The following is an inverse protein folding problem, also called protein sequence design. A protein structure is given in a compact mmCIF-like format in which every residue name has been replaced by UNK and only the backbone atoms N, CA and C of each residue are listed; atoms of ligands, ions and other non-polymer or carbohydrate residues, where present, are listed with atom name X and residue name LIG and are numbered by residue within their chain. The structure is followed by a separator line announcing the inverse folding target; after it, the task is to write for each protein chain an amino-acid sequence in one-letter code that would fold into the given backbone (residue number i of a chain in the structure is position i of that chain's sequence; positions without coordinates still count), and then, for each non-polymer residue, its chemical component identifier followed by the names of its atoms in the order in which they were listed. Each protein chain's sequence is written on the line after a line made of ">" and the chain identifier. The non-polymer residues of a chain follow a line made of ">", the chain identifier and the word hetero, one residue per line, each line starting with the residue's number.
data_IF_024486124533
#
_entry.id   IF_024486124533
#
_cell.length_a   1.000
_cell.length_b   1.000
_cell.length_c   1.000
_cell.angle_alpha   90.00
_cell.angle_beta   90.00
_cell.angle_gamma   90.00
#
_symmetry.space_group_name_H-M   'P 1'
#
loop_
_entity.id
_entity.type
_entity.pdbx_description
1 polymer ?
#
# COMPACT_ATOMS: atom_id res chain seq x y z
N UNK A 1 -1.47 -1.48 -11.56
CA UNK A 1 -0.59 -0.62 -11.98
C UNK A 1 0.13 -1.34 -12.81
N UNK A 2 1.21 -1.98 -11.81
CA UNK A 2 2.50 -2.37 -12.44
C UNK A 2 1.90 -3.75 -13.49
N UNK A 3 1.35 -4.64 -13.20
CA UNK A 3 0.82 -5.86 -14.15
C UNK A 3 -0.60 -5.58 -15.40
N UNK A 4 -0.82 -4.02 -14.67
CA UNK A 4 -1.54 -4.04 -16.40
C UNK A 4 -0.70 -2.95 -17.03
N UNK A 5 0.39 -2.18 -16.71
CA UNK A 5 1.11 -1.41 -17.54
C UNK A 5 0.70 0.32 -17.41
N UNK A 6 0.11 0.58 -16.13
CA UNK A 6 -0.29 1.75 -15.86
C UNK A 6 0.79 2.76 -16.16
N UNK A 7 0.05 3.81 -16.38
CA UNK A 7 1.01 5.26 -17.20
C UNK A 7 1.14 6.09 -15.61
N UNK A 8 0.01 6.10 -15.21
CA UNK A 8 0.40 6.90 -13.60
C UNK A 8 -0.28 6.02 -12.60
N UNK A 9 0.05 6.15 -11.36
CA UNK A 9 -0.82 4.86 -10.40
C UNK A 9 -0.51 6.19 -9.08
N UNK A 10 -1.96 6.33 -8.55
CA UNK A 10 -1.79 7.27 -7.25
C UNK A 10 -2.16 6.58 -5.92
N UNK A 11 -1.66 6.77 -4.81
CA UNK A 11 -1.55 5.59 -3.96
C UNK A 11 -1.99 6.62 -2.31
N UNK A 12 -2.27 6.16 -1.42
CA UNK A 12 -2.85 6.74 -0.18
C UNK A 12 -0.99 7.28 0.47
N UNK A 13 0.06 6.42 0.64
CA UNK A 13 1.64 6.45 1.07
C UNK A 13 2.49 7.30 -0.08
N UNK A 14 1.87 8.37 -0.95
CA UNK A 14 2.78 9.10 -1.92
C UNK A 14 1.73 10.09 -1.63
N UNK A 15 2.55 11.38 -1.32
CA UNK A 15 1.65 12.67 -1.52
C UNK A 15 1.95 13.22 -3.01
N UNK A 16 1.46 13.29 -3.55
CA UNK A 16 1.14 14.21 -4.76
C UNK A 16 -0.10 15.84 -4.95
N UNK A 17 0.44 16.62 -5.88
CA UNK A 17 -0.29 17.77 -6.22
C UNK A 17 -0.57 18.28 -7.25
N UNK A 18 -1.50 19.07 -7.96
CA UNK A 18 -1.89 19.37 -9.08
C UNK A 18 -0.94 19.26 -10.27
N UNK A 19 0.54 19.70 -9.78
CA UNK A 19 1.34 19.55 -10.77
C UNK A 19 2.03 18.32 -11.17
N UNK A 20 1.72 17.18 -10.05
CA UNK A 20 1.97 15.71 -10.26
C UNK A 20 1.03 15.30 -11.70
N UNK A 21 -0.05 15.81 -11.15
CA UNK A 21 -1.40 15.37 -12.37
C UNK A 21 -1.35 15.94 -13.37
N UNK A 22 -0.99 17.44 -13.42
CA UNK A 22 -0.79 18.30 -15.06
C UNK A 22 0.11 17.51 -15.61
N UNK A 23 1.42 16.91 -14.96
CA UNK A 23 2.53 16.26 -16.04
C UNK A 23 2.33 14.76 -16.33
N UNK A 24 1.19 14.32 -15.22
CA UNK A 24 0.94 12.86 -16.17
C UNK A 24 0.17 13.10 -17.20
N UNK A 25 -0.76 14.07 -17.56
CA UNK A 25 -1.53 14.37 -18.53
C UNK A 25 -0.71 14.70 -19.52
N UNK A 26 0.20 15.95 -19.40
CA UNK A 26 0.98 15.70 -20.80
C UNK A 26 2.02 14.70 -21.35
N UNK A 27 2.42 13.69 -20.17
CA UNK A 27 3.00 12.66 -20.56
C UNK A 27 2.21 11.59 -21.48
N UNK A 28 0.87 11.29 -21.00
CA UNK A 28 -0.17 10.57 -21.66
C UNK A 28 -0.21 11.61 -22.93
N UNK A 29 -0.59 12.75 -23.53
CA UNK A 29 -1.06 13.42 -24.63
C UNK A 29 0.33 13.22 -25.16
N UNK A 30 1.65 13.32 -25.15
CA UNK A 30 2.77 12.78 -25.74
C UNK A 30 2.94 11.80 -26.34
N UNK A 31 2.39 10.78 -25.63
CA UNK A 31 2.33 8.83 -25.71
C UNK A 31 1.47 8.84 -26.98
N UNK A 32 0.21 9.67 -26.70
CA UNK A 32 -1.20 9.09 -27.81
C UNK A 32 -0.42 10.26 -28.83
N UNK A 33 0.05 11.36 -28.95
CA UNK A 33 1.05 11.62 -30.16
C UNK A 33 1.48 10.81 -30.71
N UNK A 34 2.57 10.25 -29.81
CA UNK A 34 3.36 9.08 -31.03
C UNK A 34 2.71 7.93 -31.37
N UNK A 35 1.56 7.99 -31.22
CA UNK A 35 0.93 6.46 -31.88
C UNK A 35 0.34 5.69 -30.83
N UNK A 36 0.46 5.72 -29.04
CA UNK A 36 -0.26 4.74 -28.20
C UNK A 36 -1.84 4.99 -28.14
N UNK A 37 -2.03 3.92 -28.82
CA UNK A 37 -3.70 4.06 -28.45
C UNK A 37 -4.85 4.25 -27.19
N UNK A 38 -3.55 4.00 -26.39
CA UNK A 38 -4.65 3.49 -24.76
C UNK A 38 -3.65 4.14 -23.41
N UNK A 39 -3.73 4.85 -22.88
CA UNK A 39 -3.30 4.96 -21.68
C UNK A 39 -4.64 4.32 -20.20
N UNK A 40 -3.76 3.83 -18.70
CA UNK A 40 -4.56 3.68 -17.74
C UNK A 40 -3.76 4.48 -16.73
N UNK A 41 -4.70 4.88 -16.12
CA UNK A 41 -3.93 5.45 -14.75
C UNK A 41 -4.72 4.74 -13.40
N UNK A 42 -4.24 4.23 -12.63
CA UNK A 42 -4.69 3.45 -11.53
C UNK A 42 -4.96 4.38 -10.64
N UNK A 43 -6.21 4.55 -9.66
CA UNK A 43 -5.97 5.80 -8.65
C UNK A 43 -6.75 4.86 -7.59
N UNK A 44 -6.07 5.08 -6.14
CA UNK A 44 -6.39 3.92 -4.92
C UNK A 44 -7.95 4.86 -4.12
N UNK A 45 -8.57 4.77 -3.64
CA UNK A 45 -10.05 5.20 -3.68
C UNK A 45 -9.46 6.11 -2.60
N UNK A 46 -8.79 6.33 -1.55
CA UNK A 46 -8.42 6.86 -0.22
C UNK A 46 -6.81 7.60 -0.58
N UNK A 47 -6.82 7.85 -1.71
CA UNK A 47 -4.82 8.71 -2.55
C UNK A 47 -5.43 10.33 -1.71
N UNK A 48 -6.61 10.34 -2.04
CA UNK A 48 -6.56 11.96 -1.77
C UNK A 48 -8.24 12.18 -1.74
N UNK A 49 -8.63 13.16 -1.02
CA UNK A 49 -10.45 13.35 -0.87
C UNK A 49 -10.16 14.44 -1.69
N UNK A 50 -9.71 15.41 -1.89
CA UNK A 50 -10.02 16.22 -3.04
C UNK A 50 -9.88 16.14 -4.55
N UNK A 51 -8.62 15.19 -4.42
CA UNK A 51 -8.24 14.57 -6.20
C UNK A 51 -8.79 13.27 -6.61
N UNK A 52 -10.30 13.46 -6.45
CA UNK A 52 -10.86 11.95 -6.36
C UNK A 52 -11.41 11.85 -8.18
N UNK A 53 -11.93 10.57 -8.16
CA UNK A 53 -12.28 10.01 -9.26
C UNK A 53 -13.20 11.01 -10.93
N UNK A 54 -13.62 11.45 -10.00
CA UNK A 54 -14.85 12.66 -10.79
C UNK A 54 -13.86 13.65 -11.47
N UNK A 55 -13.31 13.99 -10.17
CA UNK A 55 -11.91 15.63 -10.39
C UNK A 55 -11.34 15.01 -11.45
N UNK A 56 -10.21 13.84 -11.22
CA UNK A 56 -9.20 13.31 -12.41
C UNK A 56 -9.80 13.46 -13.76
N UNK A 57 -10.99 12.36 -13.89
CA UNK A 57 -11.86 12.30 -15.10
C UNK A 57 -12.37 13.76 -15.71
N UNK A 58 -12.58 14.46 -15.45
CA UNK A 58 -12.82 16.44 -15.78
C UNK A 58 -11.34 16.56 -16.06
N UNK A 59 -10.79 16.57 -15.73
CA UNK A 59 -9.03 17.21 -15.65
C UNK A 59 -8.76 15.86 -17.43
N UNK A 60 -8.67 15.40 -16.77
CA UNK A 60 -7.94 14.22 -18.32
C UNK A 60 -9.08 14.85 -19.37
N UNK A 61 -10.30 14.86 -19.28
CA UNK A 61 -11.25 14.99 -20.47
C UNK A 61 -11.00 16.40 -21.21
N UNK A 62 -10.77 17.80 -20.22
CA UNK A 62 -10.67 18.87 -20.63
C UNK A 62 -9.61 19.01 -21.39
N UNK A 63 -8.35 18.60 -20.62
CA UNK A 63 -6.72 18.68 -21.13
C UNK A 63 -6.46 17.51 -22.45
N UNK A 64 -7.04 16.58 -22.39
CA UNK A 64 -7.56 15.81 -23.77
C UNK A 64 -7.57 16.98 -25.25
N UNK A 65 -8.61 17.64 -24.78
CA UNK A 65 -8.29 18.43 -25.75
C UNK A 65 -8.64 18.19 -27.52
N UNK A 66 -9.18 16.65 -27.73
CA UNK A 66 -9.45 16.48 -28.98
C UNK A 66 -8.49 15.05 -29.15
N UNK A 67 -7.05 15.15 -28.27
CA UNK A 67 -6.35 14.10 -28.46
C UNK A 67 -6.84 12.73 -28.28
N UNK A 68 -7.35 12.95 -27.09
CA UNK A 68 -8.18 11.54 -26.53
C UNK A 68 -9.26 12.02 -25.76
N UNK A 69 -9.89 10.80 -25.61
CA UNK A 69 -11.19 10.65 -25.05
C UNK A 69 -10.64 9.67 -23.32
N UNK A 70 -10.84 10.71 -22.38
CA UNK A 70 -10.98 9.87 -20.90
C UNK A 70 -11.71 9.26 -20.33
N UNK A 71 -12.38 8.22 -19.86
CA UNK A 71 -13.16 7.00 -19.47
C UNK A 71 -12.97 7.09 -18.15
N UNK A 72 -14.21 7.16 -17.15
CA UNK A 72 -13.93 6.89 -15.30
C UNK A 72 -14.80 5.48 -15.47
N UNK A 73 -14.01 5.04 -13.98
CA UNK A 73 -14.06 3.62 -14.08
C UNK A 73 -14.08 3.20 -12.58
N UNK A 74 -15.00 2.96 -12.09
CA UNK A 74 -14.94 2.42 -10.51
C UNK A 74 -15.39 1.04 -10.09
N UNK A 75 -14.45 0.08 -9.89
CA UNK A 75 -15.02 -0.97 -10.35
C UNK A 75 -15.29 -1.56 -9.05
N UNK A 76 -15.50 -0.66 -7.81
CA UNK A 76 -16.18 -1.24 -6.53
C UNK A 76 -16.11 -2.96 -5.86
N UNK A 77 -17.36 -3.31 -5.47
CA UNK A 77 -17.35 -4.41 -5.09
C UNK A 77 -16.60 -5.78 -5.80
N UNK A 78 -16.45 -5.71 -7.21
CA UNK A 78 -16.32 -6.45 -8.38
C UNK A 78 -14.55 -6.87 -8.00
N UNK A 79 -13.94 -6.18 -7.09
CA UNK A 79 -12.88 -6.07 -6.53
C UNK A 79 -12.12 -7.22 -5.58
N UNK A 80 -13.57 -7.70 -4.78
CA UNK A 80 -13.16 -8.88 -3.98
C UNK A 80 -13.44 -10.49 -5.07
N UNK A 81 -13.50 -9.91 -6.47
CA UNK A 81 -13.70 -11.08 -6.73
C UNK A 81 -14.94 -11.79 -7.15
N UNK A 82 -14.89 -12.93 -7.91
CA UNK A 82 -16.31 -14.23 -7.90
C UNK A 82 -15.74 -15.14 -6.72
N UNK A 83 -15.31 -16.19 -7.63
CA UNK A 83 -14.64 -17.35 -7.44
C UNK A 83 -13.07 -16.94 -6.75
N UNK A 84 -12.46 -17.77 -6.00
CA UNK A 84 -11.44 -18.03 -5.27
C UNK A 84 -10.24 -18.09 -6.19
N UNK A 85 -8.85 -18.12 -6.50
CA UNK A 85 -7.94 -17.94 -7.72
C UNK A 85 -7.70 -19.84 -7.29
N UNK A 86 -7.03 -20.24 -8.13
CA UNK A 86 -6.29 -21.68 -7.86
C UNK A 86 -5.06 -21.26 -6.48
N UNK A 87 -4.58 -20.11 -6.85
CA UNK A 87 -3.75 -19.81 -5.88
C UNK A 87 -4.07 -19.54 -4.51
N UNK A 88 -5.16 -18.58 -4.08
CA UNK A 88 -5.96 -18.32 -3.17
C UNK A 88 -6.27 -19.67 -2.40
N UNK A 89 -7.28 -20.06 -3.62
CA UNK A 89 -7.20 -21.65 -2.76
C UNK A 89 -6.61 -22.62 -1.98
N UNK A 90 -4.98 -22.84 -3.06
CA UNK A 90 -3.95 -23.75 -2.25
C UNK A 90 -3.46 -22.95 -1.02
N UNK A 91 -3.11 -21.52 -1.40
CA UNK A 91 -2.60 -21.11 0.22
C UNK A 91 -3.69 -20.92 1.53
N UNK A 92 -5.16 -20.75 0.98
CA UNK A 92 -6.11 -21.12 1.85
C UNK A 92 -5.78 -22.57 3.11
N UNK A 93 -5.64 -23.63 1.69
CA UNK A 93 -5.57 -24.86 2.67
C UNK A 93 -3.95 -24.74 3.58
N UNK A 94 -3.07 -24.36 2.85
CA UNK A 94 -1.65 -24.72 3.35
C UNK A 94 -1.55 -23.59 4.57
N UNK A 95 -2.12 -22.28 4.94
CA UNK A 95 -2.43 -21.88 6.05
C UNK A 95 -3.10 -22.38 7.38
N UNK A 96 -4.88 -23.16 6.74
CA UNK A 96 -5.16 -24.18 7.49
C UNK A 96 -4.75 -24.78 8.10
N UNK A 97 -3.68 -25.61 7.02
CA UNK A 97 -2.54 -26.93 7.81
C UNK A 97 -1.63 -25.99 8.74
N UNK A 98 -1.30 -25.26 8.53
CA UNK A 98 -0.17 -24.68 9.37
C UNK A 98 -0.55 -24.23 10.15
N UNK A 99 -1.91 -23.26 10.62
CA UNK A 99 -2.32 -23.03 12.18
C UNK A 99 -2.83 -24.14 12.95
N UNK A 100 -3.65 -25.43 12.27
CA UNK A 100 -3.96 -26.35 12.79
C UNK A 100 -2.54 -27.07 13.35
N UNK A 101 -1.57 -27.36 12.69
CA UNK A 101 -0.20 -28.32 13.44
C UNK A 101 0.81 -27.28 14.56
N UNK A 102 0.63 -25.51 14.25
CA UNK A 102 0.72 -24.48 15.54
C UNK A 102 -0.54 -24.75 16.94
N UNK A 103 -1.40 -24.99 16.72
CA UNK A 103 -2.55 -25.51 17.54
C UNK A 103 -2.40 -26.56 18.01
N UNK A 104 -1.91 -27.53 17.49
CA UNK A 104 -1.67 -29.12 17.95
C UNK A 104 -0.66 -28.48 18.95
N UNK A 105 0.67 -28.09 18.85
CA UNK A 105 2.42 -28.08 19.27
C UNK A 105 1.73 -26.71 20.13
N UNK A 106 0.99 -25.91 20.28
CA UNK A 106 0.93 -25.31 21.54
C UNK A 106 0.15 -25.99 22.58
N UNK A 107 -1.00 -26.59 22.47
CA UNK A 107 -1.71 -27.53 23.29
C UNK A 107 -0.91 -28.47 24.31
N UNK A 108 0.07 -29.11 23.29
CA UNK A 108 1.42 -29.95 23.64
C UNK A 108 1.96 -29.43 24.46
N UNK A 109 2.52 -28.30 24.32
CA UNK A 109 3.61 -27.39 24.98
C UNK A 109 2.68 -26.87 26.59
N UNK A 110 1.62 -26.92 26.65
CA UNK A 110 0.78 -26.44 27.49
C UNK A 110 0.40 -28.07 28.41
N UNK A 111 0.86 -28.93 28.16
CA UNK A 111 0.48 -30.30 28.58
C UNK A 111 -1.13 -30.50 28.46
N UNK A 112 -1.64 -29.95 27.90
CA UNK A 112 -3.01 -30.82 27.58
C UNK A 112 -3.29 -32.15 27.47
N UNK A 113 -4.31 -32.79 28.03
CA UNK A 113 -3.95 -34.43 28.07
C UNK A 113 -5.71 -34.89 27.60
N UNK A 114 -6.60 -33.94 28.20
CA UNK A 114 -8.14 -34.04 28.52
C UNK A 114 -8.85 -32.95 27.39
N UNK A 115 -9.98 -33.28 27.39
CA UNK A 115 -10.86 -32.43 27.21
C UNK A 115 -11.50 -31.44 27.99
N UNK A 116 -11.00 -31.56 29.52
CA UNK A 116 -11.63 -31.17 30.28
C UNK A 116 -10.33 -30.35 31.20
N UNK A 117 -9.55 -30.15 30.59
CA UNK A 117 -7.91 -29.46 30.65
C UNK A 117 -8.47 -27.88 30.75
N UNK A 118 -7.86 -26.77 31.37
CA UNK A 118 -8.74 -25.44 30.75
C UNK A 118 -7.00 -24.84 30.56
N UNK A 119 -6.84 -24.77 29.00
CA UNK A 119 -5.34 -24.23 29.06
C UNK A 119 -5.17 -22.80 29.62
N UNK A 120 -3.87 -22.35 30.50
CA UNK A 120 -3.93 -20.96 31.11
C UNK A 120 -2.33 -20.97 30.24
N UNK A 121 -2.01 -19.97 29.97
CA UNK A 121 -0.62 -19.76 29.38
C UNK A 121 -0.85 -17.64 29.43
N UNK A 122 0.45 -17.21 29.85
CA UNK A 122 0.73 -15.63 29.73
C UNK A 122 1.66 -15.65 28.73
N UNK A 123 2.15 -16.67 27.79
CA UNK A 123 3.05 -16.54 26.90
C UNK A 123 2.48 -15.96 25.44
N UNK A 124 3.15 -14.99 25.32
CA UNK A 124 3.01 -14.00 24.45
C UNK A 124 3.02 -14.60 22.89
N UNK A 125 3.42 -15.56 22.43
CA UNK A 125 3.24 -16.72 21.48
C UNK A 125 2.27 -17.36 21.64
N UNK A 126 1.50 -17.50 22.11
CA UNK A 126 -0.17 -17.65 22.71
C UNK A 126 -1.07 -17.86 21.73
N UNK A 127 -0.96 -15.58 21.26
CA UNK A 127 -1.65 -15.02 20.42
C UNK A 127 -1.21 -14.58 19.51
N UNK A 128 -0.68 -15.42 18.13
CA UNK A 128 -0.15 -14.62 17.43
C UNK A 128 -0.78 -14.74 16.10
N UNK A 129 -0.64 -13.95 14.74
CA UNK A 129 -0.55 -14.05 12.76
C UNK A 129 0.29 -14.98 12.46
N UNK A 130 -0.96 -15.57 11.48
CA UNK A 130 -0.07 -16.51 10.66
C UNK A 130 0.44 -15.76 9.49
N UNK A 131 1.29 -15.16 9.47
CA UNK A 131 1.72 -14.33 8.31
C UNK A 131 2.79 -15.27 7.27
N UNK A 132 3.46 -14.67 6.22
CA UNK A 132 3.91 -15.36 5.07
C UNK A 132 5.24 -13.75 5.10
N UNK A 133 6.58 -14.18 5.72
CA UNK A 133 7.73 -13.70 5.81
C UNK A 133 8.89 -13.66 4.17
N UNK A 134 8.79 -13.05 3.55
CA UNK A 134 9.53 -13.68 2.46
C UNK A 134 9.66 -14.85 1.77
N UNK A 135 9.68 -16.30 1.88
CA UNK A 135 9.01 -17.65 1.90
C UNK A 135 9.12 -18.46 2.55
N UNK A 136 8.78 -18.22 3.92
CA UNK A 136 8.60 -18.79 4.97
C UNK A 136 6.99 -18.29 5.90
N UNK A 137 6.28 -19.41 6.15
CA UNK A 137 5.61 -18.99 7.16
C UNK A 137 5.91 -18.35 8.83
N UNK A 138 5.36 -17.35 9.18
CA UNK A 138 6.10 -17.13 10.31
C UNK A 138 5.11 -16.68 11.57
N UNK A 139 4.71 -17.08 12.58
CA UNK A 139 3.68 -16.66 13.61
C UNK A 139 4.26 -15.60 14.77
N UNK A 140 3.50 -14.23 14.47
CA UNK A 140 4.20 -13.03 14.81
C UNK A 140 3.75 -12.96 15.75
N UNK A 141 3.64 -12.93 17.28
CA UNK A 141 2.90 -12.26 18.19
C UNK A 141 2.33 -11.22 18.11
N UNK A 142 0.72 -11.13 18.40
CA UNK A 142 0.09 -10.21 18.28
C UNK A 142 0.95 -8.54 18.86
N UNK A 143 1.49 -8.43 19.69
CA UNK A 143 1.89 -7.88 21.26
C UNK A 143 2.68 -6.85 20.24
N UNK A 144 3.87 -7.34 18.87
CA UNK A 144 4.87 -6.82 18.53
C UNK A 144 4.48 -6.33 17.30
N UNK A 145 3.27 -6.94 16.81
CA UNK A 145 2.31 -6.36 15.66
C UNK A 145 1.43 -5.26 15.86
N UNK A 146 1.22 -4.69 16.91
CA UNK A 146 0.73 -3.78 17.27
C UNK A 146 1.61 -2.59 16.95
N UNK A 147 3.07 -2.60 17.71
CA UNK A 147 4.05 -1.52 17.39
C UNK A 147 4.32 -1.69 16.13
N UNK A 148 3.99 -2.68 14.95
CA UNK A 148 4.22 -1.90 13.81
C UNK A 148 2.89 -1.38 12.60
N UNK A 149 2.08 -1.49 13.73
CA UNK A 149 0.32 -1.06 12.79
C UNK A 149 -0.12 0.25 13.32
N UNK A 150 -0.67 0.91 12.21
CA UNK A 150 -1.08 1.65 12.51
C UNK A 150 -3.20 2.02 12.53
N UNK A 151 -3.30 1.49 13.46
CA UNK A 151 -4.41 1.08 13.58
C UNK A 151 -5.36 2.67 13.05
N UNK A 152 -5.25 4.00 13.20
CA UNK A 152 -5.93 4.57 12.63
C UNK A 152 -6.28 5.42 11.46
N UNK A 153 -5.37 4.44 10.71
CA UNK A 153 -5.39 3.95 9.35
C UNK A 153 -5.32 2.47 8.72
N UNK A 154 -5.30 1.71 9.62
CA UNK A 154 -5.68 0.39 9.33
C UNK A 154 -4.62 -0.38 8.57
N UNK A 155 -3.48 0.19 8.66
CA UNK A 155 -2.36 -0.02 7.82
C UNK A 155 -1.02 -0.52 8.76
N UNK A 156 0.00 -1.35 8.10
CA UNK A 156 1.12 -1.29 8.21
C UNK A 156 1.94 0.15 8.63
N UNK A 157 3.07 0.28 9.66
CA UNK A 157 3.81 1.26 9.38
C UNK A 157 4.46 1.48 8.59
N UNK A 158 5.28 0.05 7.69
CA UNK A 158 6.06 0.06 6.88
C UNK A 158 5.77 -0.86 5.53
N UNK A 159 5.30 -0.08 4.08
CA UNK A 159 5.39 -0.24 3.27
C UNK A 159 6.27 -0.98 2.58
N UNK A 160 6.42 -2.46 2.48
CA UNK A 160 7.50 -2.92 1.88
C UNK A 160 7.85 -2.71 0.33
N UNK A 161 6.83 -2.69 -0.56
CA UNK A 161 5.78 -2.59 -1.65
C UNK A 161 6.51 -0.95 -2.68
N UNK A 162 6.83 -0.28 -1.77
CA UNK A 162 7.09 1.00 -1.97
C UNK A 162 8.07 1.01 -2.78
N UNK A 163 9.36 0.31 -2.58
CA UNK A 163 10.25 -0.06 -3.24
C UNK A 163 10.41 -0.64 -4.79
N UNK A 164 9.31 -0.78 -5.11
CA UNK A 164 8.63 -1.14 -6.24
C UNK A 164 7.90 -0.10 -7.16
N UNK A 165 7.64 1.24 -6.99
CA UNK A 165 7.50 2.07 -7.24
C UNK A 165 8.29 3.15 -8.30
N UNK A 166 9.71 3.10 -8.07
CA UNK A 166 10.79 3.95 -9.01
C UNK A 166 10.26 2.65 -10.48
N UNK A 167 10.38 1.57 -10.98
CA UNK A 167 9.65 0.16 -11.52
C UNK A 167 8.85 0.86 -12.32
N UNK A 168 7.76 1.12 -11.33
CA UNK A 168 6.38 1.71 -12.30
C UNK A 168 6.80 2.67 -13.30
N UNK A 169 7.70 3.42 -12.41
CA UNK A 169 7.55 5.26 -13.24
C UNK A 169 8.61 4.70 -14.79
N UNK A 170 9.71 3.97 -14.46
CA UNK A 170 10.30 3.49 -15.28
C UNK A 170 9.77 2.94 -16.78
N UNK A 171 8.84 1.97 -16.30
CA UNK A 171 7.77 1.34 -17.26
C UNK A 171 6.90 2.00 -18.09
N UNK A 172 6.77 3.04 -17.40
CA UNK A 172 5.67 3.90 -17.82
C UNK A 172 6.23 4.78 -18.61
N UNK A 173 7.56 4.72 -18.72
CA UNK A 173 8.28 5.77 -19.53
C UNK A 173 7.87 7.21 -19.26
N UNK A 174 8.25 7.57 -18.36
CA UNK A 174 8.30 8.64 -17.52
C UNK A 174 9.66 9.13 -17.96
N UNK A 175 10.51 10.24 -17.97
CA UNK A 175 11.68 10.90 -18.37
C UNK A 175 12.48 10.38 -16.67
N UNK A 176 13.06 9.29 -16.78
CA UNK A 176 13.60 8.99 -15.77
C UNK A 176 15.08 9.77 -15.62
N UNK A 177 14.63 10.97 -15.10
CA UNK A 177 16.34 11.58 -15.09
C UNK A 177 17.32 10.22 -14.44
N UNK A 178 17.95 9.18 -14.57
CA UNK A 178 18.92 8.13 -14.34
C UNK A 178 19.55 8.87 -13.45
N UNK A 179 19.82 9.08 -12.19
CA UNK A 179 21.36 9.05 -11.57
C UNK A 179 21.41 7.26 -11.45
N UNK A 180 22.76 7.46 -12.32
CA UNK A 180 23.59 6.40 -12.33
C UNK A 180 24.42 5.77 -10.93
N UNK A 181 23.27 4.80 -10.16
CA UNK A 181 24.01 3.79 -9.12
C UNK A 181 25.18 3.48 -9.15
N UNK A 182 26.36 4.13 -10.06
CA UNK A 182 27.46 3.77 -10.45
C UNK A 182 28.49 4.38 -9.48
N UNK A 183 28.73 4.87 -8.76
CA UNK A 183 29.56 5.03 -7.66
C UNK A 183 29.41 4.90 -6.34
N UNK A 184 30.12 4.43 -5.62
CA UNK A 184 30.21 4.14 -4.09
C UNK A 184 28.96 4.94 -3.12
N UNK A 185 28.41 3.57 -2.74
CA UNK A 185 27.39 4.33 -1.59
C UNK A 185 28.07 4.28 -0.41
N UNK A 186 29.12 5.45 -0.04
CA UNK A 186 29.40 5.69 1.51
C UNK A 186 28.34 5.31 1.60
N UNK A 187 28.04 4.50 3.17
CA UNK A 187 26.57 4.89 4.01
C UNK A 187 26.76 5.96 5.09
N UNK A 188 26.22 6.87 4.53
CA UNK A 188 25.72 8.06 5.53
C UNK A 188 23.96 9.13 4.65
N UNK A 189 23.34 9.14 4.49
CA UNK A 189 22.54 10.05 4.12
C UNK A 189 20.50 9.16 4.28
N UNK A 190 19.71 9.65 5.14
CA UNK A 190 18.30 9.00 4.82
C UNK A 190 17.95 10.48 3.94
N UNK A 191 17.48 9.39 2.82
CA UNK A 191 16.63 10.25 1.74
C UNK A 191 15.75 10.83 2.91
N UNK A 192 15.44 12.41 3.01
CA UNK A 192 14.39 13.02 3.43
C UNK A 192 13.49 13.15 2.78
N UNK A 193 12.12 12.61 2.75
CA UNK A 193 11.34 13.41 2.02
C UNK A 193 10.73 14.51 1.71
N UNK A 194 11.22 15.34 0.14
CA UNK A 194 10.78 16.57 0.36
C UNK A 194 9.64 16.96 0.80
N UNK A 195 10.36 18.23 1.51
CA UNK A 195 10.17 19.00 2.33
C UNK A 195 8.32 19.49 1.79
N UNK A 196 7.14 19.42 2.68
CA UNK A 196 6.12 20.32 2.06
C UNK A 196 6.02 21.64 2.13
N UNK A 197 5.97 22.28 1.29
CA UNK A 197 5.50 23.86 1.45
C UNK A 197 4.37 24.26 2.37
N UNK A 198 3.71 23.33 2.72
CA UNK A 198 2.82 23.66 4.26
C UNK A 198 2.85 24.06 5.23
N UNK A 199 2.92 24.77 6.07
CA UNK A 199 3.50 24.93 7.60
C UNK A 199 2.51 24.11 8.34
N UNK A 200 3.09 23.00 9.21
CA UNK A 200 2.04 22.26 10.15
C UNK A 200 1.82 23.38 10.65
N UNK A 201 0.19 23.00 11.15
CA UNK A 201 -0.47 23.90 12.07
C UNK A 201 0.19 23.61 13.34
N UNK A 202 0.45 24.52 14.30
CA UNK A 202 0.77 24.20 15.55
C UNK A 202 -0.17 23.62 16.93
N UNK A 203 0.10 23.30 17.39
CA UNK A 203 -1.20 22.24 18.58
C UNK A 203 -1.26 23.60 19.28
N UNK A 204 -2.49 23.72 19.62
CA UNK A 204 -3.26 24.42 20.70
C UNK A 204 -2.83 24.42 22.05
N UNK A 205 -1.80 25.31 22.49
CA UNK A 205 -1.15 25.11 23.99
C UNK A 205 -2.61 24.92 24.90
N UNK A 206 -2.41 23.67 25.57
CA UNK A 206 -3.51 24.09 26.68
C UNK A 206 -3.31 24.47 27.92
N UNK A 207 -3.54 25.80 27.70
CA UNK A 207 -3.79 26.23 29.00
C UNK A 207 -4.57 25.68 30.16
N UNK A 208 -3.57 25.52 31.45
CA UNK A 208 -4.15 24.80 32.64
C UNK A 208 -4.83 25.94 33.19
N UNK A 209 -5.83 26.35 32.95
CA UNK A 209 -6.76 27.39 33.79
C UNK A 209 -6.72 26.76 35.74
N UNK A 210 -6.35 26.82 36.21
CA UNK A 210 -6.38 26.19 37.91
C UNK A 210 -7.55 27.08 38.51
N UNK A 211 -8.48 25.95 38.50
CA UNK A 211 -9.87 26.47 39.42
C UNK A 211 -9.37 26.04 40.74
N UNK A 212 -9.60 27.03 41.79
CA UNK A 212 -9.54 27.03 43.51
C UNK A 212 -10.25 25.23 43.90
#
# INVERSE_FOLDING_TARGET
>A
AMAGGADAAYIYEEKFSIKDLEKDVYHMASKMAEGVQRGLIVRNEKCNENYNADFMHRLYSEEGKGLFSARMNILGHMQQGGRASPFDRNMGIKFAVEASGWFETQLQNLGIKSSKDVPHTVAKESACLLGITKRKYVYSPLEELIEETNFQQRIPKTQWWLKLRPLLRIFAKHHSVYEEEGEFIEIEERHVATESVIPVPEEPTVEETETN
#
